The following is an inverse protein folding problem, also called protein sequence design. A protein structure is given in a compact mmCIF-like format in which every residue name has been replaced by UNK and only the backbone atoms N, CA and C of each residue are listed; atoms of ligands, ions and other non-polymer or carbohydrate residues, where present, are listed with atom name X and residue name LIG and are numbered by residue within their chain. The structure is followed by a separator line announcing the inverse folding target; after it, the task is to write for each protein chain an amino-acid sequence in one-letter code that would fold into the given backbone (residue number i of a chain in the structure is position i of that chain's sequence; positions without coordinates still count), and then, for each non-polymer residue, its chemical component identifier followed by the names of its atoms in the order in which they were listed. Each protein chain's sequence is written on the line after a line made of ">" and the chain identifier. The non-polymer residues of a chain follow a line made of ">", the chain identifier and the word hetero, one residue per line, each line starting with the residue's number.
data_IF_537421974315
#
_entry.id   IF_537421974315
#
_cell.length_a   1.000
_cell.length_b   1.000
_cell.length_c   1.000
_cell.angle_alpha   90.00
_cell.angle_beta   90.00
_cell.angle_gamma   90.00
#
_symmetry.space_group_name_H-M   'P 1'
#
loop_
_entity.id
_entity.type
_entity.pdbx_description
1 polymer ?
#
# COMPACT_ATOMS: atom_id res chain seq x y z
N UNK A 1 33.18 5.83 -27.48
CA UNK A 1 32.96 4.54 -26.49
C UNK A 1 32.13 5.16 -25.74
N UNK A 2 30.87 5.46 -26.07
CA UNK A 2 29.82 4.16 -25.51
C UNK A 2 29.59 3.94 -24.60
N UNK A 3 28.31 4.79 -23.55
CA UNK A 3 27.71 4.37 -21.86
C UNK A 3 27.93 3.04 -21.68
N UNK A 4 28.67 2.51 -20.82
CA UNK A 4 28.30 1.06 -19.76
C UNK A 4 27.09 1.41 -18.74
N UNK A 5 25.98 1.17 -19.53
CA UNK A 5 25.32 0.44 -18.29
C UNK A 5 24.59 0.94 -16.83
N UNK A 6 24.15 2.07 -16.67
CA UNK A 6 23.35 2.06 -15.14
C UNK A 6 22.28 0.74 -15.39
N UNK A 7 22.86 -0.08 -14.89
CA UNK A 7 21.71 -1.41 -14.83
C UNK A 7 22.13 -1.80 -13.11
N UNK A 8 21.94 -0.98 -12.41
CA UNK A 8 21.63 -1.10 -10.80
C UNK A 8 20.28 -0.87 -10.13
N UNK A 9 19.23 -1.32 -10.55
CA UNK A 9 17.74 -0.97 -9.38
C UNK A 9 16.79 -2.13 -10.12
N UNK A 10 17.21 -3.28 -10.46
CA UNK A 10 16.74 -4.31 -10.77
C UNK A 10 17.33 -5.79 -10.49
N UNK A 11 17.31 -6.23 -9.05
CA UNK A 11 17.53 -7.17 -8.69
C UNK A 11 17.16 -7.35 -7.30
N UNK A 12 16.28 -8.73 -6.85
CA UNK A 12 15.69 -9.49 -5.80
C UNK A 12 15.65 -8.73 -4.60
N UNK A 13 14.72 -9.05 -3.83
CA UNK A 13 14.15 -10.31 -3.71
C UNK A 13 12.72 -10.16 -3.53
N UNK A 14 12.20 -11.38 -4.46
CA UNK A 14 11.33 -12.42 -4.34
C UNK A 14 11.41 -12.98 -2.86
N UNK A 15 11.05 -12.37 -1.50
CA UNK A 15 10.99 -13.50 -0.75
C UNK A 15 9.46 -13.79 -0.54
N UNK A 16 9.49 -15.03 -1.92
CA UNK A 16 7.87 -15.93 -1.63
C UNK A 16 8.26 -16.85 -0.64
N UNK A 17 7.46 -16.23 0.32
CA UNK A 17 7.28 -16.50 1.80
C UNK A 17 6.22 -17.46 0.94
N UNK A 18 6.28 -18.60 0.90
CA UNK A 18 5.18 -19.61 0.78
C UNK A 18 3.99 -19.86 1.67
N UNK A 19 2.96 -18.48 2.28
CA UNK A 19 2.05 -18.33 3.13
C UNK A 19 0.89 -18.56 2.19
N UNK A 20 0.42 -19.82 3.12
CA UNK A 20 -1.09 -20.29 2.75
C UNK A 20 -2.53 -19.25 2.79
N UNK A 21 -2.44 -18.12 3.18
CA UNK A 21 -2.77 -16.92 3.53
C UNK A 21 -2.11 -15.34 3.14
N UNK A 22 -3.56 -14.80 2.85
CA UNK A 22 -3.45 -13.75 3.33
C UNK A 22 -2.81 -13.04 4.55
N UNK A 23 -1.83 -12.45 4.89
CA UNK A 23 -1.38 -12.76 5.96
C UNK A 23 -1.95 -11.07 6.29
N UNK A 24 -3.16 -10.92 7.40
CA UNK A 24 -3.61 -9.78 7.90
C UNK A 24 -2.62 -9.52 9.05
N UNK A 25 -1.11 -9.79 9.93
CA UNK A 25 -0.58 -9.77 11.00
C UNK A 25 -1.73 -10.01 12.36
N UNK A 26 -2.35 -10.91 11.88
CA UNK A 26 -3.77 -10.90 13.15
C UNK A 26 -2.81 -11.89 14.93
N UNK A 27 -1.20 -12.32 14.36
CA UNK A 27 -0.48 -12.53 15.70
C UNK A 27 0.23 -11.28 16.60
N UNK A 28 -0.63 -9.98 16.48
CA UNK A 28 0.23 -9.14 17.34
C UNK A 28 1.80 -8.58 16.17
N UNK A 29 1.95 -8.82 15.01
CA UNK A 29 2.84 -8.56 14.44
C UNK A 29 2.39 -8.08 13.31
N UNK A 30 2.19 -6.59 13.05
CA UNK A 30 1.83 -5.87 11.95
C UNK A 30 2.84 -5.59 10.61
N UNK A 31 4.26 -6.03 11.07
CA UNK A 31 5.34 -5.91 10.20
C UNK A 31 5.31 -7.19 9.16
N UNK A 32 4.25 -8.08 9.43
CA UNK A 32 4.44 -9.41 8.72
C UNK A 32 2.75 -9.41 7.93
N UNK A 33 2.15 -8.27 8.15
CA UNK A 33 0.82 -8.16 7.29
C UNK A 33 1.46 -8.27 5.71
N UNK A 34 1.00 -8.82 4.56
CA UNK A 34 0.59 -8.32 3.37
C UNK A 34 0.16 -7.55 2.60
N UNK A 35 0.91 -6.43 2.07
CA UNK A 35 0.20 -5.69 0.86
C UNK A 35 -0.75 -6.79 0.24
N UNK A 36 -2.22 -6.02 -0.40
CA UNK A 36 -3.35 -6.50 -0.70
C UNK A 36 -3.37 -5.45 -1.61
N UNK A 37 -3.84 -5.73 -3.20
CA UNK A 37 -4.17 -4.84 -3.72
C UNK A 37 -5.48 -5.52 -4.48
N UNK A 38 -6.46 -3.96 -4.43
CA UNK A 38 -8.03 -4.46 -4.72
C UNK A 38 -8.34 -3.14 -5.54
N UNK A 39 -9.34 -3.85 -7.17
CA UNK A 39 -10.00 -3.44 -7.54
C UNK A 39 -11.61 -3.41 -7.87
N UNK A 40 -11.90 -2.46 -7.21
CA UNK A 40 -13.47 -2.79 -7.85
C UNK A 40 -14.20 -1.43 -8.92
N UNK A 41 -15.39 -2.04 -9.40
CA UNK A 41 -16.86 -0.92 -9.50
C UNK A 41 -17.97 -1.28 -9.46
N UNK A 42 -19.10 -1.01 -10.00
CA UNK A 42 -20.10 -1.45 -10.20
C UNK A 42 -20.72 -2.88 -10.38
N UNK A 43 -19.60 -3.68 -11.06
CA UNK A 43 -19.82 -4.69 -11.62
C UNK A 43 -19.12 -6.02 -11.22
N UNK A 44 -18.35 -5.54 -10.27
CA UNK A 44 -17.36 -6.67 -9.63
C UNK A 44 -15.80 -6.22 -8.75
N UNK A 45 -15.26 -6.94 -8.78
CA UNK A 45 -13.97 -6.25 -7.66
C UNK A 45 -13.48 -7.83 -7.63
N UNK A 46 -11.93 -6.81 -7.60
CA UNK A 46 -10.32 -8.11 -7.94
C UNK A 46 -9.57 -7.69 -6.39
N UNK A 47 -9.14 -9.03 -6.53
CA UNK A 47 -8.48 -8.67 -5.27
C UNK A 47 -6.89 -9.97 -5.62
N UNK A 48 -5.65 -8.90 -5.43
CA UNK A 48 -4.58 -9.48 -5.33
C UNK A 48 -3.62 -9.33 -4.49
N UNK A 49 -2.92 -10.84 -3.54
CA UNK A 49 -1.68 -10.34 -3.00
C UNK A 49 -0.83 -9.99 -3.50
N UNK A 50 0.15 -9.22 -3.55
CA UNK A 50 1.37 -8.48 -3.61
C UNK A 50 2.56 -9.36 -3.38
N UNK A 51 2.22 -10.42 -2.43
CA UNK A 51 3.25 -11.43 -1.93
C UNK A 51 4.81 -9.89 -1.22
N UNK A 52 4.16 -8.95 -0.48
CA UNK A 52 5.34 -7.63 -0.04
C UNK A 52 4.71 -7.53 1.44
N UNK A 53 5.00 -8.01 2.37
CA UNK A 53 4.89 -7.84 3.95
C UNK A 53 5.41 -6.74 4.08
N UNK A 54 4.47 -5.67 5.04
CA UNK A 54 4.63 -4.19 5.94
C UNK A 54 5.93 -4.21 6.04
N UNK A 55 6.69 -4.53 6.79
CA UNK A 55 8.06 -4.58 7.41
C UNK A 55 8.77 -4.50 5.94
N UNK A 56 8.89 -5.00 4.51
CA UNK A 56 9.86 -5.47 3.34
C UNK A 56 9.17 -3.98 2.38
N UNK A 57 8.08 -3.92 2.52
CA UNK A 57 7.91 -2.49 2.46
C UNK A 57 8.33 -1.31 2.40
N UNK A 58 8.37 -0.78 4.50
CA UNK A 58 8.85 -0.15 5.20
C UNK A 58 10.53 -0.26 4.60
N UNK A 59 10.92 -0.85 4.53
CA UNK A 59 12.69 -1.34 4.19
C UNK A 59 12.63 -1.11 2.77
N UNK A 60 12.14 -1.31 1.76
CA UNK A 60 12.52 -0.78 0.15
C UNK A 60 11.83 -0.16 -0.64
N UNK A 61 10.03 0.60 -0.40
CA UNK A 61 9.19 1.14 -0.41
C UNK A 61 9.09 0.91 -1.90
N UNK A 62 9.41 -0.03 -2.88
CA UNK A 62 9.06 0.30 -4.46
C UNK A 62 8.92 -1.65 -4.76
N UNK A 63 8.51 -1.55 -5.29
CA UNK A 63 7.75 -2.77 -6.20
C UNK A 63 6.75 -2.53 -7.76
N UNK A 64 7.13 -3.77 -8.64
CA UNK A 64 6.23 -3.34 -9.77
C UNK A 64 5.79 -4.55 -10.17
N UNK A 65 4.78 -5.13 -9.74
CA UNK A 65 3.58 -5.69 -9.93
C UNK A 65 2.73 -6.15 -10.80
N UNK A 66 2.20 -7.02 -12.06
CA UNK A 66 1.48 -7.09 -12.77
C UNK A 66 0.30 -7.64 -12.14
N UNK A 67 -0.59 -7.33 -12.97
CA UNK A 67 -2.33 -7.71 -12.22
C UNK A 67 -2.92 -8.80 -13.63
N UNK A 68 -1.94 -8.57 -15.01
CA UNK A 68 -2.71 -9.67 -15.65
C UNK A 68 -2.09 -11.14 -15.38
N UNK A 69 -3.66 -11.50 -15.98
CA UNK A 69 -3.82 -13.13 -15.39
C UNK A 69 -5.43 -13.76 -15.56
N UNK A 70 -5.74 -14.88 -15.01
CA UNK A 70 -7.12 -15.27 -15.29
C UNK A 70 -8.11 -14.43 -14.55
N UNK A 71 -7.91 -14.49 -13.43
CA UNK A 71 -8.78 -13.47 -12.86
C UNK A 71 -9.04 -11.97 -12.74
N UNK A 72 -7.28 -11.37 -13.34
CA UNK A 72 -8.13 -10.01 -14.04
C UNK A 72 -8.76 -9.94 -15.51
N UNK A 73 -8.69 -10.94 -16.36
CA UNK A 73 -9.27 -10.94 -17.31
C UNK A 73 -10.64 -11.38 -17.22
N UNK A 74 -11.53 -11.95 -15.76
CA UNK A 74 -12.55 -11.87 -15.04
C UNK A 74 -13.00 -10.56 -15.08
N UNK A 75 -11.95 -10.01 -13.83
CA UNK A 75 -12.70 -8.91 -13.53
C UNK A 75 -12.69 -7.84 -14.59
N UNK A 76 -11.65 -7.71 -15.41
CA UNK A 76 -12.36 -6.90 -17.15
C UNK A 76 -13.51 -7.38 -17.52
N UNK A 77 -14.00 -8.70 -17.90
CA UNK A 77 -15.10 -9.26 -18.12
C UNK A 77 -16.72 -9.11 -17.34
N UNK A 78 -16.21 -8.88 -16.14
CA UNK A 78 -17.71 -7.90 -15.25
C UNK A 78 -18.46 -6.54 -16.17
N UNK A 79 -17.14 -6.13 -16.37
CA UNK A 79 -17.14 -4.88 -17.14
C UNK A 79 -17.14 -3.79 -16.16
N UNK A 80 -17.87 -2.28 -16.62
CA UNK A 80 -17.69 -1.38 -15.49
C UNK A 80 -16.74 -0.38 -15.94
N UNK A 81 -17.29 1.37 -15.79
CA UNK A 81 -16.38 2.17 -16.57
C UNK A 81 -15.85 3.02 -15.15
N UNK A 82 -15.87 2.62 -14.31
CA UNK A 82 -15.54 3.41 -12.69
C UNK A 82 -14.55 2.79 -11.77
N UNK A 83 -13.89 1.94 -12.58
CA UNK A 83 -12.88 1.36 -11.36
C UNK A 83 -11.72 1.46 -10.59
N UNK A 84 -11.85 1.68 -9.41
CA UNK A 84 -11.59 1.75 -8.28
C UNK A 84 -10.81 1.56 -7.72
N UNK A 85 -9.42 1.18 -6.96
CA UNK A 85 -8.36 0.56 -6.62
C UNK A 85 -7.61 1.70 -5.56
N UNK A 86 -7.03 0.49 -4.78
CA UNK A 86 -6.16 0.64 -3.74
C UNK A 86 -5.51 -0.30 -3.21
N UNK A 87 -4.12 0.11 -2.29
CA UNK A 87 -3.43 -0.72 -2.25
C UNK A 87 -3.31 -0.64 -0.23
N UNK A 88 -3.88 -1.78 0.03
CA UNK A 88 -3.41 -2.09 1.86
C UNK A 88 -3.15 -3.38 2.28
N UNK A 89 -2.27 -2.99 3.71
CA UNK A 89 -2.01 -4.19 4.63
C UNK A 89 -2.72 -3.70 5.85
N UNK A 90 -3.29 -4.82 6.83
CA UNK A 90 -3.57 -4.78 7.49
C UNK A 90 -3.69 -5.66 9.13
N UNK A 91 -3.26 -4.70 10.18
CA UNK A 91 -3.27 -5.78 10.95
C UNK A 91 -4.80 -5.22 12.16
N UNK A 92 -5.30 -6.28 12.20
CA UNK A 92 -6.98 -6.03 13.03
C UNK A 92 -7.02 -6.54 14.16
N UNK A 93 -5.54 -7.27 14.85
CA UNK A 93 -5.76 -7.99 16.04
C UNK A 93 -4.68 -6.92 17.14
N UNK A 94 -5.18 -6.44 18.31
CA UNK A 94 -4.26 -6.67 19.62
C UNK A 94 -6.00 -6.80 20.09
N UNK A 95 -5.54 -7.74 21.68
CA UNK A 95 -6.45 -8.01 22.62
C UNK A 95 -7.02 -6.79 23.47
N UNK A 96 -6.59 -5.44 23.13
CA UNK A 96 -6.77 -4.18 23.31
C UNK A 96 -7.11 -3.24 22.44
N UNK A 97 -8.03 -2.41 23.25
CA UNK A 97 -7.84 -0.80 22.08
C UNK A 97 -6.83 0.28 21.94
N UNK A 98 -5.57 -0.43 22.76
CA UNK A 98 -4.54 0.21 23.21
C UNK A 98 -3.51 1.43 21.45
N UNK A 99 -3.52 2.52 21.88
CA UNK A 99 -2.61 2.85 20.75
C UNK A 99 -1.89 2.37 20.26
N UNK A 100 -1.83 1.56 18.90
CA UNK A 100 -0.22 1.03 18.39
C UNK A 100 -0.96 -0.46 18.28
N UNK A 101 -1.74 -0.68 18.56
CA UNK A 101 -2.09 -2.27 18.58
C UNK A 101 -3.56 -2.26 17.09
N UNK A 102 -4.07 -1.89 16.76
CA UNK A 102 -4.81 -1.68 15.70
C UNK A 102 -4.42 -0.49 14.15
N UNK A 103 -3.58 -1.24 13.61
CA UNK A 103 -2.97 -0.57 12.21
C UNK A 103 -3.01 -0.36 10.68
N UNK A 104 -2.79 0.00 10.03
CA UNK A 104 -3.18 -0.44 8.02
C UNK A 104 -1.57 0.64 7.68
N UNK A 105 -1.58 0.24 6.61
CA UNK A 105 -0.89 0.51 5.07
C UNK A 105 -2.42 1.04 4.30
N UNK A 106 -2.51 1.99 3.80
CA UNK A 106 -3.14 2.08 2.38
C UNK A 106 -2.69 3.32 1.42
N UNK A 107 -2.99 3.19 0.60
CA UNK A 107 -3.09 4.48 -0.37
C UNK A 107 -4.08 5.45 -0.32
N UNK A 108 -3.33 6.87 -0.61
CA UNK A 108 -4.33 8.10 -0.06
C UNK A 108 -4.24 9.08 -1.40
N UNK A 109 -5.16 9.31 -1.71
CA UNK A 109 -5.19 10.48 -2.86
C UNK A 109 -4.12 11.78 -2.51
N UNK A 110 -3.44 12.28 -3.37
CA UNK A 110 -2.60 13.56 -3.05
C UNK A 110 -3.01 14.03 -2.29
N UNK A 111 -3.85 14.90 -1.83
CA UNK A 111 -4.47 16.03 -1.47
C UNK A 111 -5.47 15.69 -0.49
N UNK A 112 -5.77 14.65 0.16
CA UNK A 112 -6.67 14.21 1.18
C UNK A 112 -6.14 14.94 3.08
N UNK A 113 -6.91 15.56 3.22
CA UNK A 113 -6.73 15.18 4.21
C UNK A 113 -6.12 14.69 5.75
N UNK A 114 -5.11 14.65 6.17
CA UNK A 114 -4.72 13.23 7.34
C UNK A 114 -5.78 13.15 8.42
N UNK A 115 -6.61 14.00 8.43
CA UNK A 115 -7.32 14.13 10.14
C UNK A 115 -9.07 14.34 9.54
N UNK A 116 -9.49 13.21 10.69
CA UNK A 116 -11.11 12.93 10.84
C UNK A 116 -11.93 11.80 10.53
N UNK A 117 -10.80 10.96 11.28
CA UNK A 117 -11.28 9.38 10.83
C UNK A 117 -11.42 9.05 12.73
N UNK A 118 -12.33 8.71 13.58
CA UNK A 118 -12.23 8.25 15.01
C UNK A 118 -11.92 6.86 14.88
N UNK A 119 -10.90 6.63 15.89
CA UNK A 119 -10.28 5.15 16.41
C UNK A 119 -11.73 4.25 16.08
N UNK A 120 -12.93 4.33 16.54
CA UNK A 120 -14.19 3.46 16.65
C UNK A 120 -14.42 3.58 14.64
N UNK A 121 -14.13 4.66 13.59
CA UNK A 121 -14.43 4.13 12.09
C UNK A 121 -13.44 3.58 11.83
N UNK A 122 -11.95 3.95 11.97
CA UNK A 122 -10.71 3.05 11.82
C UNK A 122 -10.70 1.77 11.81
N UNK A 123 -11.17 1.18 13.74
CA UNK A 123 -11.20 -0.36 14.02
C UNK A 123 -12.46 -0.90 12.72
N UNK A 124 -13.63 -0.06 12.89
CA UNK A 124 -14.41 -0.88 11.89
C UNK A 124 -14.06 -1.45 10.67
N UNK A 125 -13.47 -0.22 9.98
CA UNK A 125 -12.76 -0.40 8.66
C UNK A 125 -11.64 -1.68 8.90
N UNK A 126 -10.68 -1.72 9.54
CA UNK A 126 -10.09 -2.26 9.67
C UNK A 126 -10.44 -4.07 9.99
N UNK A 127 -11.13 -4.43 10.58
CA UNK A 127 -11.93 -5.61 10.74
C UNK A 127 -12.83 -6.11 10.05
N UNK A 128 -13.30 -4.98 9.26
CA UNK A 128 -14.11 -5.52 7.76
C UNK A 128 -12.74 -5.82 6.82
N UNK A 129 -11.89 -5.46 6.42
CA UNK A 129 -11.02 -6.28 5.80
C UNK A 129 -10.61 -7.19 6.63
N UNK A 130 -9.85 -7.56 7.55
CA UNK A 130 -9.63 -8.80 7.76
C UNK A 130 -10.87 -9.67 7.68
N UNK A 131 -12.01 -9.17 7.63
CA UNK A 131 -13.00 -10.49 7.01
C UNK A 131 -12.90 -10.47 5.53
N UNK A 132 -12.82 -9.64 4.72
CA UNK A 132 -12.63 -10.12 3.44
C UNK A 132 -11.69 -10.90 3.19
N UNK A 133 -10.47 -10.77 3.64
CA UNK A 133 -8.92 -11.30 3.14
C UNK A 133 -9.28 -12.53 3.94
N UNK A 134 -10.22 -13.25 4.87
CA UNK A 134 -10.99 -14.71 5.17
C UNK A 134 -11.51 -15.38 4.03
N UNK A 135 -12.41 -14.54 3.78
CA UNK A 135 -13.47 -14.91 2.68
C UNK A 135 -13.29 -15.47 1.65
N UNK A 136 -12.03 -14.32 1.29
CA UNK A 136 -11.21 -14.41 0.04
C UNK A 136 -10.37 -15.94 -0.28
N UNK A 137 -9.41 -15.79 0.85
CA UNK A 137 -8.92 -17.25 1.39
C UNK A 137 -9.73 -18.67 1.02
N UNK A 138 -10.83 -18.16 1.63
CA UNK A 138 -12.09 -19.32 1.37
C UNK A 138 -12.22 -19.65 0.01
N UNK A 139 -12.71 -18.44 -0.83
CA UNK A 139 -13.22 -18.75 -1.96
C UNK A 139 -11.99 -19.02 -2.65
N UNK A 140 -10.49 -18.74 -2.57
CA UNK A 140 -9.95 -19.36 -3.81
C UNK A 140 -9.25 -20.50 -3.67
N UNK A 141 -9.90 -21.06 -2.04
CA UNK A 141 -9.45 -22.89 -1.37
C UNK A 141 -8.62 -22.44 -0.67
N UNK A 142 -9.17 -22.60 0.67
CA UNK A 142 -8.19 -21.67 2.01
C UNK A 142 -6.80 -22.70 2.41
N UNK A 143 -6.13 -21.62 2.23
CA UNK A 143 -4.90 -22.26 2.04
C UNK A 143 -3.88 -21.85 1.03
N UNK A 144 -4.56 -20.82 0.45
CA UNK A 144 -3.77 -20.78 -1.14
C UNK A 144 -3.00 -19.49 -0.95
N UNK A 145 -1.90 -19.74 -1.47
CA UNK A 145 -0.75 -19.15 -1.84
C UNK A 145 -0.94 -17.81 -3.00
N UNK A 146 -0.40 -16.56 -2.51
CA UNK A 146 -0.95 -15.46 -3.69
C UNK A 146 -2.26 -15.42 -4.08
N UNK A 147 -3.09 -15.35 -3.27
CA UNK A 147 -4.77 -15.35 -4.06
C UNK A 147 -4.93 -14.38 -4.47
N UNK A 148 -5.53 -14.75 -5.68
CA UNK A 148 -6.02 -13.69 -7.18
C UNK A 148 -7.00 -13.87 -7.25
N UNK A 149 -8.08 -12.94 -7.38
CA UNK A 149 -9.35 -13.44 -7.15
C UNK A 149 -10.42 -12.31 -8.27
N UNK A 150 -11.04 -12.77 -8.57
CA UNK A 150 -11.94 -12.21 -9.19
C UNK A 150 -13.54 -12.11 -8.75
N UNK A 151 -14.35 -11.43 -8.45
CA UNK A 151 -15.97 -11.81 -7.75
C UNK A 151 -16.75 -10.54 -8.22
N UNK A 152 -18.02 -11.01 -8.65
CA UNK A 152 -18.98 -10.31 -9.50
C UNK A 152 -19.64 -9.66 -8.14
N UNK A 153 -20.34 -8.56 -8.92
CA UNK A 153 -21.16 -7.38 -8.01
C UNK A 153 -22.29 -8.51 -7.46
N UNK A 154 -22.46 -8.74 -6.02
CA UNK A 154 -23.72 -9.98 -5.58
C UNK A 154 -23.16 -10.76 -4.79
N UNK A 155 -22.49 -10.86 -4.81
CA UNK A 155 -21.24 -12.50 -4.29
C UNK A 155 -20.57 -11.88 -2.89
N UNK A 156 -20.50 -12.58 -2.30
CA UNK A 156 -20.33 -12.45 -0.86
C UNK A 156 -18.69 -12.06 -0.88
N UNK A 157 -17.86 -12.13 -1.74
CA UNK A 157 -16.95 -11.33 -1.74
C UNK A 157 -16.38 -10.61 -2.44
N UNK A 158 -17.34 -9.56 -2.94
CA UNK A 158 -17.87 -8.18 -3.67
C UNK A 158 -17.20 -7.36 -2.86
N UNK A 159 -15.81 -6.64 -3.67
CA UNK A 159 -15.38 -5.52 -2.77
C UNK A 159 -16.04 -3.93 -2.80
N UNK A 160 -17.39 -3.92 -3.52
CA UNK A 160 -17.60 -2.75 -3.77
C UNK A 160 -17.51 -1.48 -2.57
N UNK A 161 -17.94 -2.06 -1.61
CA UNK A 161 -17.95 -0.84 -0.27
C UNK A 161 -16.77 -0.78 0.08
N UNK A 162 -15.57 -1.74 -0.30
CA UNK A 162 -14.61 -1.60 0.30
C UNK A 162 -12.99 -1.15 0.09
N UNK A 163 -13.34 -0.68 -1.01
CA UNK A 163 -12.40 0.39 -1.71
C UNK A 163 -12.44 2.04 -1.42
N UNK A 164 -14.00 1.76 -0.11
CA UNK A 164 -13.67 2.78 0.83
C UNK A 164 -13.59 2.83 2.30
N UNK A 165 -12.89 3.82 2.66
CA UNK A 165 -12.70 3.73 4.25
C UNK A 165 -13.55 4.20 5.17
N UNK A 166 -15.18 4.11 4.69
CA UNK A 166 -16.09 4.87 5.48
C UNK A 166 -16.41 6.52 4.95
N UNK A 167 -15.63 6.91 4.04
CA UNK A 167 -15.90 8.22 3.15
C UNK A 167 -14.60 9.16 4.23
N UNK A 168 -13.90 8.62 5.26
CA UNK A 168 -12.96 9.65 5.97
C UNK A 168 -11.46 9.54 4.94
N UNK A 169 -11.67 8.83 3.60
CA UNK A 169 -10.00 8.81 3.01
C UNK A 169 -10.47 8.62 1.69
N UNK A 170 -10.13 9.56 0.70
CA UNK A 170 -10.41 8.63 -0.45
C UNK A 170 -8.94 8.18 -0.85
N UNK A 171 -8.87 7.04 -0.57
CA UNK A 171 -8.02 5.97 -0.95
C UNK A 171 -7.73 5.36 -2.29
N UNK A 172 -8.97 5.92 -2.78
CA UNK A 172 -9.17 5.58 -4.20
C UNK A 172 -8.74 6.41 -5.49
N UNK A 173 -7.74 5.51 -6.43
CA UNK A 173 -7.69 5.96 -7.15
C UNK A 173 -8.43 5.53 -8.64
N UNK A 174 -8.61 6.35 -9.64
CA UNK A 174 -8.96 5.72 -11.16
C UNK A 174 -7.77 5.10 -11.94
N UNK A 175 -7.85 4.17 -12.84
CA UNK A 175 -6.60 3.62 -13.38
C UNK A 175 -6.39 4.82 -13.84
N UNK A 176 -4.75 4.93 -14.24
CA UNK A 176 -3.76 5.89 -14.30
C UNK A 176 -3.43 6.89 -13.03
N UNK A 177 -3.92 7.04 -11.91
CA UNK A 177 -4.01 7.62 -10.92
C UNK A 177 -2.74 7.07 -10.29
N UNK A 178 -1.75 8.22 -9.95
CA UNK A 178 -1.43 8.31 -8.72
C UNK A 178 -1.74 8.61 -7.02
N UNK A 179 -1.64 7.79 -5.99
CA UNK A 179 -2.03 7.87 -4.72
C UNK A 179 -0.64 7.92 -3.94
N UNK A 180 -0.53 8.02 -2.83
CA UNK A 180 0.64 8.37 -1.64
C UNK A 180 0.31 6.68 -0.72
N UNK A 181 1.53 6.78 -0.26
CA UNK A 181 1.18 5.83 1.19
C UNK A 181 0.98 6.11 2.12
N UNK A 182 -0.17 5.95 3.05
CA UNK A 182 -0.16 6.64 4.35
C UNK A 182 -0.04 5.33 5.12
N UNK A 183 0.05 5.22 6.73
CA UNK A 183 0.39 4.40 7.98
C UNK A 183 -0.58 4.98 8.80
N UNK A 184 -1.85 4.51 9.18
CA UNK A 184 -2.66 4.93 10.26
C UNK A 184 -2.75 3.97 11.18
N UNK A 185 -2.85 5.01 12.59
CA UNK A 185 -3.00 4.12 14.17
C UNK A 185 -3.72 4.55 14.81
N UNK A 186 -4.10 3.40 15.72
CA UNK A 186 -5.11 4.11 16.83
C UNK A 186 -4.43 4.93 17.81
N UNK A 187 -4.88 5.99 17.85
CA UNK A 187 -4.38 7.41 18.89
C UNK A 187 -4.52 7.11 20.08
N UNK A 188 -5.19 6.18 20.52
CA UNK A 188 -5.84 6.04 21.92
C UNK A 188 -6.94 4.91 21.89
N UNK A 189 -7.18 4.43 23.28
CA UNK A 189 -8.69 3.43 23.64
C UNK A 189 -10.24 4.46 23.74
N UNK A 190 -9.82 5.18 23.48
CA UNK A 190 -10.82 6.06 23.61
C UNK A 190 -11.15 6.31 22.29
N UNK A 191 -12.34 5.35 21.50
CA UNK A 191 -13.43 5.80 20.36
C UNK A 191 -13.23 6.60 19.82
N UNK A 192 -13.40 7.65 20.41
CA UNK A 192 -13.94 9.04 19.81
C UNK A 192 -12.74 9.97 19.70
N UNK A 193 -11.93 9.41 20.27
CA UNK A 193 -10.27 10.19 19.61
C UNK A 193 -9.90 10.16 18.00
N UNK A 194 -9.42 10.95 17.59
CA UNK A 194 -8.89 10.69 16.30
C UNK A 194 -7.77 9.54 16.33
N UNK A 195 -7.39 8.93 15.22
CA UNK A 195 -6.42 8.82 14.85
C UNK A 195 -5.29 9.02 14.36
N UNK A 196 -4.37 8.33 15.09
CA UNK A 196 -2.69 8.78 14.13
C UNK A 196 -2.29 8.38 12.93
N UNK A 197 -2.57 9.44 11.81
CA UNK A 197 -1.72 9.01 11.06
C UNK A 197 -0.51 10.06 10.47
N UNK A 198 0.31 8.86 10.48
CA UNK A 198 1.57 9.09 9.99
C UNK A 198 1.85 9.11 8.27
N UNK A 199 1.65 10.27 7.85
CA UNK A 199 2.33 9.71 6.23
C UNK A 199 3.73 8.89 6.46
N UNK A 200 3.60 7.55 6.31
CA UNK A 200 4.49 6.67 6.46
C UNK A 200 6.33 7.41 6.21
N UNK A 201 7.03 7.08 7.04
CA UNK A 201 8.30 7.44 6.75
C UNK A 201 9.40 7.64 5.21
N UNK A 202 8.60 7.48 4.37
CA UNK A 202 8.86 7.99 2.94
C UNK A 202 7.29 8.78 2.22
N UNK A 203 7.23 10.06 3.04
CA UNK A 203 5.81 10.19 2.20
C UNK A 203 6.02 10.86 0.69
N UNK A 204 7.01 10.27 -0.03
CA UNK A 204 7.69 10.29 -0.92
C UNK A 204 7.28 8.94 -1.92
N UNK A 205 6.52 8.15 -1.45
CA UNK A 205 6.70 6.60 -1.57
C UNK A 205 5.07 6.84 -2.68
N UNK A 206 5.00 7.05 -4.04
CA UNK A 206 3.71 7.01 -4.77
C UNK A 206 3.63 5.31 -5.03
N UNK A 207 2.37 5.01 -5.32
CA UNK A 207 1.52 4.23 -5.61
C UNK A 207 1.22 4.41 -6.96
N UNK A 208 1.19 3.66 -8.45
CA UNK A 208 0.34 4.17 -9.08
C UNK A 208 -0.20 2.81 -9.52
N UNK A 209 -1.60 2.63 -10.37
CA UNK A 209 -1.61 1.45 -11.59
C UNK A 209 -2.27 1.90 -12.50
N UNK A 210 -1.74 1.22 -13.84
CA UNK A 210 -1.56 1.76 -15.33
C UNK A 210 -2.94 0.73 -15.86
N UNK A 211 -3.59 0.10 -15.70
CA UNK A 211 -3.94 -1.54 -15.49
C UNK A 211 -3.62 -2.66 -16.07
N UNK A 212 -2.01 -2.44 -15.95
CA UNK A 212 -1.47 -3.48 -16.07
C UNK A 212 -0.66 -4.23 -14.83
N UNK A 213 0.33 -3.01 -14.41
CA UNK A 213 1.17 -3.02 -13.14
C UNK A 213 0.40 -2.03 -12.46
N UNK A 214 1.31 -2.18 -10.95
CA UNK A 214 0.88 -1.58 -9.95
C UNK A 214 2.35 -1.25 -9.40
N UNK A 215 2.64 -0.31 -9.84
CA UNK A 215 3.89 0.79 -9.58
C UNK A 215 4.07 1.33 -8.11
N UNK A 216 4.75 0.87 -6.97
CA UNK A 216 5.22 1.77 -6.00
C UNK A 216 6.70 2.09 -6.05
N UNK A 217 6.90 3.49 -5.94
CA UNK A 217 8.10 4.21 -6.03
C UNK A 217 8.29 5.27 -5.49
N UNK A 218 9.08 5.07 -3.93
CA UNK A 218 9.77 6.40 -3.38
C UNK A 218 10.47 7.94 -4.66
N UNK A 219 10.43 8.51 -4.34
CA UNK A 219 11.11 9.92 -5.15
C UNK A 219 12.90 9.52 -4.40
N UNK A 220 13.33 8.75 -4.46
CA UNK A 220 14.79 8.82 -4.18
C UNK A 220 15.16 10.22 -4.93
N UNK A 221 15.80 11.22 -4.44
CA UNK A 221 16.50 12.15 -4.89
C UNK A 221 17.70 11.88 -6.28
N UNK A 222 17.66 12.65 -7.03
CA UNK A 222 18.43 12.04 -8.15
C UNK A 222 19.99 12.69 -7.91
N UNK A 223 20.54 11.30 -8.59
CA UNK A 223 21.78 11.87 -8.09
C UNK A 223 22.31 13.50 -8.63
N UNK A 224 21.86 13.76 -9.17
CA UNK A 224 22.22 16.01 -9.38
C UNK A 224 22.05 16.28 -8.04
N UNK A 225 21.24 15.61 -7.81
CA UNK A 225 20.72 16.47 -6.19
C UNK A 225 21.95 16.41 -5.10
N UNK A 226 22.87 15.51 -5.06
CA UNK A 226 23.53 14.33 -3.91
C UNK A 226 25.14 15.33 -5.01
N UNK A 227 25.07 15.37 -6.18
CA UNK A 227 25.90 16.40 -6.87
C UNK A 227 26.32 17.78 -6.67
N UNK A 228 24.90 18.18 -6.45
CA UNK A 228 25.07 19.76 -6.44
C UNK A 228 25.00 20.11 -4.76
N UNK A 229 24.86 19.12 -3.75
CA UNK A 229 25.17 19.39 -2.24
C UNK A 229 26.51 19.21 -2.25
N UNK A 230 27.35 18.13 -2.90
CA UNK A 230 28.68 17.97 -2.76
C UNK A 230 29.53 19.01 -3.55
N UNK A 231 28.92 19.98 -4.24
CA UNK A 231 30.01 20.69 -5.34
C UNK A 231 29.06 22.01 -4.19
N UNK A 232 28.36 22.52 -3.61
CA UNK A 232 27.96 23.45 -2.71
C UNK A 232 28.76 23.23 -1.07
N UNK A 233 29.44 21.92 -0.83
CA UNK A 233 30.05 21.57 0.19
C UNK A 233 31.75 21.62 -0.77
N UNK A 234 32.07 21.89 -1.41
CA UNK A 234 33.22 22.04 -1.84
C UNK A 234 33.43 23.29 -2.40
N UNK A 235 32.63 24.26 -2.57
CA UNK A 235 33.05 25.59 -2.72
C UNK A 235 32.55 26.32 -1.27
N UNK A 236 31.56 25.77 -0.60
CA UNK A 236 32.00 26.18 0.93
C UNK A 236 33.36 26.01 1.68
N UNK A 237 33.74 24.71 1.30
CA UNK A 237 35.55 24.82 1.42
C UNK A 237 36.88 25.44 1.05
N UNK A 238 35.91 25.67 0.21
CA UNK A 238 37.20 26.46 -1.22
C UNK A 238 37.27 27.44 0.19
N UNK A 239 36.42 28.45 -0.25
CA UNK A 239 35.53 29.99 0.57
C UNK A 239 36.20 30.01 1.72
N UNK A 240 35.78 28.62 3.22
CA UNK A 240 36.48 29.10 4.32
C UNK A 240 38.22 29.00 3.86
N UNK A 241 38.60 28.03 3.42
CA UNK A 241 40.46 27.94 2.95
C UNK A 241 40.68 29.56 2.44
N UNK A 242 40.18 29.99 2.06
CA UNK A 242 40.44 31.56 1.48
C UNK A 242 40.45 32.53 2.53
N UNK A 243 39.72 32.35 3.25
CA UNK A 243 39.41 33.30 4.36
C UNK A 243 40.29 33.21 5.77
N UNK A 244 41.45 32.12 5.92
CA UNK A 244 42.34 30.97 6.83
C UNK A 244 43.93 31.86 6.26
N UNK A 245 43.88 31.94 4.56
CA UNK A 245 44.90 32.46 4.32
C UNK A 245 45.20 33.46 4.00
#
# INVERSE_FOLDING_TARGET
>A
MQFKTIALAALLATTGSAFAEIKTGQNGVFGESELVFIASNAKGSFIKDLGITASAFQANGNFNISVQGAEWNKFLAFGGSDTKWSVIAANPIGFGFEPGEINAFTTVAANQPVNGVTNQAFNDAVGNFANIFAVSDIAAGTGAANIELAQAAGTEGYLGSYVDFAGYYKQQGSIGSSLKMAYLTSSSADINELVLASSFANASTTVTFDSNNIIAASTVPEPSTYALLLAGLCAVGFMARRRQA
#
